data_IF_391095102144
#
_entry.id   IF_391095102144
#
_cell.length_a   1.000
_cell.length_b   1.000
_cell.length_c   1.000
_cell.angle_alpha   90.00
_cell.angle_beta   90.00
_cell.angle_gamma   90.00
#
_symmetry.space_group_name_H-M   'P 1'
#
loop_
_entity.id
_entity.type
_entity.pdbx_description
1 polymer ?
#
# COMPACT_ATOMS: atom_id res chain seq x y z
N UNK A 1 3.66 9.64 -2.30
CA UNK A 1 2.60 8.87 -1.92
C UNK A 1 2.42 7.71 -2.18
N UNK A 2 1.53 7.37 -1.00
CA UNK A 2 1.48 5.53 -0.41
C UNK A 2 0.36 5.19 -1.93
N UNK A 3 0.43 4.09 -2.32
CA UNK A 3 0.14 3.22 -3.53
C UNK A 3 -0.45 1.88 -2.94
N UNK A 4 -2.12 1.99 -2.58
CA UNK A 4 -2.92 0.82 -2.38
C UNK A 4 -3.11 0.01 -3.21
N UNK A 5 -2.37 -1.38 -3.49
CA UNK A 5 -3.21 -2.26 -4.83
C UNK A 5 -3.74 -3.21 -4.04
N UNK A 6 -4.81 -3.04 -4.51
CA UNK A 6 -6.15 -3.44 -4.36
C UNK A 6 -7.57 -4.28 -5.69
N UNK A 7 -8.21 -4.99 -4.86
CA UNK A 7 -8.94 -5.77 -6.23
C UNK A 7 -9.81 -5.44 -5.66
N UNK A 8 -11.75 -5.81 -6.36
CA UNK A 8 -12.58 -6.36 -6.46
C UNK A 8 -12.96 -6.66 -4.86
N UNK A 9 -13.93 -6.63 -4.01
CA UNK A 9 -14.37 -7.44 -2.73
C UNK A 9 -13.49 -7.66 -2.09
N UNK A 10 -12.48 -6.78 -1.50
CA UNK A 10 -11.62 -7.22 -0.93
C UNK A 10 -11.67 -6.66 0.81
N UNK A 11 -11.93 -7.46 1.92
CA UNK A 11 -12.17 -6.89 3.05
C UNK A 11 -10.86 -6.26 3.92
N UNK A 12 -9.80 -6.93 3.34
CA UNK A 12 -8.60 -6.63 3.64
C UNK A 12 -7.64 -5.21 3.50
N UNK A 13 -8.22 -5.03 2.37
CA UNK A 13 -8.27 -3.81 1.40
C UNK A 13 -9.28 -2.65 2.32
N UNK A 14 -10.08 -2.65 2.03
CA UNK A 14 -10.99 -1.92 3.07
C UNK A 14 -10.53 -1.40 4.37
N UNK A 15 -9.89 -2.82 4.95
CA UNK A 15 -9.01 -2.14 6.56
C UNK A 15 -8.19 -1.16 6.19
N UNK A 16 -7.41 -1.68 5.06
CA UNK A 16 -6.20 -1.01 4.75
C UNK A 16 -6.47 0.38 4.80
N UNK A 17 -7.35 0.54 3.88
CA UNK A 17 -7.75 1.72 3.35
C UNK A 17 -8.28 3.16 4.81
N UNK A 18 -8.92 2.27 5.46
CA UNK A 18 -10.31 2.56 6.56
C UNK A 18 -8.64 3.12 7.57
N UNK A 19 -7.88 2.53 7.69
CA UNK A 19 -6.71 2.90 9.08
C UNK A 19 -5.75 3.80 8.42
N UNK A 20 -6.00 3.94 7.17
CA UNK A 20 -5.04 5.46 6.70
C UNK A 20 -5.83 6.55 6.76
N UNK A 21 -7.32 6.52 6.17
CA UNK A 21 -8.26 7.31 6.57
C UNK A 21 -8.09 7.73 8.17
N UNK A 22 -8.59 6.95 8.77
CA UNK A 22 -8.65 7.28 10.35
C UNK A 22 -7.22 8.21 10.72
N UNK A 23 -6.17 7.97 10.23
CA UNK A 23 -5.39 8.61 10.49
C UNK A 23 -4.30 10.04 9.86
N UNK A 24 -5.53 10.04 8.71
CA UNK A 24 -5.51 10.97 7.77
C UNK A 24 -4.30 11.42 6.94
N UNK A 25 -3.61 10.31 6.11
CA UNK A 25 -2.57 9.41 5.52
C UNK A 25 -2.84 9.84 4.46
N UNK A 26 -2.73 10.38 3.42
CA UNK A 26 -2.76 10.04 1.79
C UNK A 26 -2.38 9.17 1.20
N UNK A 27 -3.50 8.42 0.65
CA UNK A 27 -2.85 7.80 -0.31
C UNK A 27 -3.32 7.30 -1.88
N UNK A 28 -3.14 6.34 -3.13
CA UNK A 28 -3.64 6.63 -3.94
C UNK A 28 -4.49 5.19 -4.03
N UNK A 29 -5.29 4.70 -4.70
CA UNK A 29 -6.04 3.29 -4.47
C UNK A 29 -5.74 2.81 -6.22
N UNK A 30 -5.62 1.41 -6.15
CA UNK A 30 -5.05 1.43 -7.38
C UNK A 30 -5.54 -0.20 -7.58
N UNK A 31 -6.64 -0.72 -8.48
CA UNK A 31 -6.97 -1.91 -8.44
C UNK A 31 -6.44 -2.66 -9.71
N UNK A 32 -5.94 -3.81 -9.58
CA UNK A 32 -5.09 -4.71 -10.35
C UNK A 32 -5.80 -5.19 -11.15
N UNK A 33 -7.28 -5.73 -10.73
CA UNK A 33 -8.33 -5.98 -11.61
C UNK A 33 -9.30 -5.16 -12.95
N UNK A 34 -8.64 -3.80 -12.86
CA UNK A 34 -9.20 -3.03 -13.42
C UNK A 34 -8.33 -2.16 -14.30
N UNK A 35 -6.58 -1.67 -13.84
CA UNK A 35 -5.73 -0.79 -14.52
C UNK A 35 -4.38 -1.93 -14.92
N UNK A 36 -4.35 -2.19 -15.91
CA UNK A 36 -3.63 -2.80 -16.64
C UNK A 36 -2.04 -2.48 -16.21
N UNK A 37 -1.84 -1.33 -15.91
CA UNK A 37 -0.22 -0.94 -15.40
C UNK A 37 -0.47 -1.40 -14.02
N UNK A 38 -1.19 -1.41 -13.08
CA UNK A 38 -0.98 -1.37 -11.92
C UNK A 38 -0.92 -3.07 -11.47
N UNK A 39 -1.73 -3.73 -12.56
CA UNK A 39 -1.09 -4.98 -12.71
C UNK A 39 -0.36 -5.32 -13.34
N UNK A 40 0.58 -4.95 -14.24
CA UNK A 40 1.75 -5.66 -14.04
C UNK A 40 2.60 -5.01 -13.58
N UNK A 41 2.79 -4.12 -12.87
CA UNK A 41 3.64 -3.95 -11.78
C UNK A 41 3.56 -4.86 -10.97
N UNK A 42 2.26 -5.15 -9.89
CA UNK A 42 1.99 -6.07 -8.95
C UNK A 42 2.69 -7.16 -9.29
N UNK A 43 2.31 -7.70 -10.87
CA UNK A 43 2.49 -9.08 -10.88
C UNK A 43 4.22 -8.81 -10.65
N UNK A 44 5.00 -7.92 -11.22
CA UNK A 44 6.80 -8.05 -11.14
C UNK A 44 6.95 -7.97 -9.75
N UNK A 45 6.27 -7.65 -8.99
CA UNK A 45 6.84 -7.64 -7.29
C UNK A 45 6.78 -9.37 -6.62
N UNK A 46 6.31 -9.71 -7.29
CA UNK A 46 6.13 -11.32 -6.95
C UNK A 46 4.71 -11.52 -5.61
N UNK A 47 4.15 -10.78 -4.98
CA UNK A 47 3.16 -10.95 -4.70
C UNK A 47 1.82 -10.99 -4.65
N UNK A 48 1.37 -12.10 -4.01
CA UNK A 48 -0.08 -12.45 -4.89
C UNK A 48 -1.49 -12.29 -4.12
N UNK A 49 -1.12 -11.51 -2.93
CA UNK A 49 -2.04 -11.10 -2.03
C UNK A 49 -2.48 -9.77 -2.35
N UNK A 50 -3.81 -9.20 -1.82
CA UNK A 50 -3.88 -7.36 -1.24
C UNK A 50 -4.22 -7.76 -0.19
N UNK A 51 -4.42 -5.87 0.46
CA UNK A 51 -3.50 -5.51 -0.22
C UNK A 51 -2.39 -5.31 0.06
N UNK A 52 -1.46 -4.34 -1.00
CA UNK A 52 0.18 -4.35 -1.09
C UNK A 52 -0.23 -3.02 -0.79
N UNK A 53 0.77 -2.24 0.04
CA UNK A 53 1.46 -0.88 -0.12
C UNK A 53 2.47 -0.27 -0.49
N UNK A 54 2.30 0.45 -1.48
CA UNK A 54 4.22 0.70 -1.93
C UNK A 54 4.17 2.22 -2.05
N UNK A 55 5.55 2.66 -1.59
CA UNK A 55 5.99 4.15 -2.35
C UNK A 55 6.70 4.01 -3.28
N UNK A 56 6.15 4.84 -4.33
CA UNK A 56 7.13 4.25 -5.80
C UNK A 56 7.18 2.44 -6.38
N UNK A 57 8.61 2.05 -6.02
CA UNK A 57 8.65 0.54 -6.17
C UNK A 57 8.88 -0.27 -5.07
N UNK A 58 8.95 0.27 -4.14
CA UNK A 58 9.24 -0.01 -2.83
C UNK A 58 8.22 -0.62 -1.53
N UNK A 59 8.07 -1.63 -1.15
CA UNK A 59 7.18 -2.48 -0.13
C UNK A 59 6.77 -1.03 1.13
N UNK A 60 6.01 -0.59 1.72
CA UNK A 60 5.72 0.24 2.54
C UNK A 60 5.55 -0.74 4.03
N UNK A 61 5.31 -1.89 3.70
CA UNK A 61 5.19 -3.17 4.93
C UNK A 61 5.02 -3.99 4.77
N UNK A 62 5.33 -4.98 5.80
CA UNK A 62 5.04 -6.63 5.36
C UNK A 62 3.97 -7.13 5.91
N UNK A 63 3.23 -8.18 5.10
CA UNK A 63 1.69 -8.34 6.12
C UNK A 63 0.35 -7.95 5.55
N UNK A 64 0.81 -6.82 4.17
CA UNK A 64 -0.16 -6.32 4.04
C UNK A 64 -0.84 -5.27 5.37
N UNK A 65 -2.39 -5.57 4.99
CA UNK A 65 -3.36 -4.62 6.42
C UNK A 65 -2.80 -5.24 7.69
N UNK A 66 -2.75 -6.36 7.79
CA UNK A 66 -1.90 -6.70 9.25
C UNK A 66 -0.57 -6.23 9.38
N UNK A 67 0.03 -5.70 8.50
CA UNK A 67 1.54 -4.90 8.67
C UNK A 67 1.07 -3.40 8.85
N UNK A 68 0.02 -3.10 7.87
CA UNK A 68 0.07 -1.56 8.27
C UNK A 68 -0.85 -1.31 9.90
N UNK A 69 -1.72 -1.76 10.30
CA UNK A 69 -2.33 -1.63 11.32
C UNK A 69 -1.55 -2.14 12.58
N UNK A 70 -0.12 -2.12 12.39
CA UNK A 70 0.25 -2.98 13.73
C UNK A 70 1.41 -1.37 13.81
N UNK A 71 1.46 -0.31 12.42
CA UNK A 71 2.07 0.81 12.48
C UNK A 71 1.36 1.92 12.84
N UNK A 72 1.81 3.02 13.75
CA UNK A 72 1.47 3.53 14.35
C UNK A 72 1.59 4.97 12.87
N UNK A 73 0.67 6.06 12.95
CA UNK A 73 1.01 7.09 12.22
C UNK A 73 2.50 7.82 12.03
N UNK A 74 2.77 7.87 13.34
CA UNK A 74 4.21 8.36 12.91
C UNK A 74 5.34 7.49 12.23
N UNK A 75 5.27 6.18 12.90
CA UNK A 75 5.86 4.89 12.01
C UNK A 75 5.78 4.78 10.55
N UNK A 76 4.22 5.20 10.03
CA UNK A 76 4.00 5.23 8.86
C UNK A 76 4.62 6.51 8.03
N UNK A 77 4.49 7.55 8.37
CA UNK A 77 4.78 8.91 7.98
C UNK A 77 6.55 8.67 7.94
N UNK A 78 7.05 8.36 9.03
CA UNK A 78 8.72 7.93 9.26
C UNK A 78 9.17 7.29 7.58
N UNK A 79 8.50 5.78 7.65
CA UNK A 79 9.02 4.81 7.11
C UNK A 79 8.75 5.52 5.17
N UNK A 80 7.61 6.09 4.79
CA UNK A 80 7.31 6.79 4.02
C UNK A 80 8.36 8.14 3.50
N UNK A 81 9.10 8.91 4.49
CA UNK A 81 9.71 9.73 4.06
C UNK A 81 11.18 8.81 3.71
N UNK A 82 11.53 7.72 4.39
CA UNK A 82 12.86 6.88 4.41
C UNK A 82 12.66 6.15 3.04
N UNK A 83 11.43 5.84 2.51
CA UNK A 83 11.54 5.40 1.12
C UNK A 83 11.55 6.24 0.18
N UNK A 84 10.43 7.46 0.52
CA UNK A 84 10.95 8.32 -0.91
C UNK A 84 12.74 8.84 -1.12
N UNK A 85 13.33 9.26 0.20
CA UNK A 85 15.18 9.12 0.43
C UNK A 85 15.73 8.50 -1.00
N UNK A 86 15.04 6.95 -0.57
CA UNK A 86 16.35 5.78 -0.74
C UNK A 86 15.75 5.74 -3.04
N UNK A 87 14.51 5.89 -3.18
CA UNK A 87 14.09 6.07 -4.11
C UNK A 87 15.39 6.94 -5.07
N UNK A 88 16.32 7.95 -4.72
CA UNK A 88 16.75 9.00 -5.81
C UNK A 88 17.99 7.72 -5.91
#
# INVERSE_FOLDING_TARGET
MIKVYTTYSCPYCTRAKNYLDLHSIEYETLNIQEDNKARDFFIKTGYRTVPQMFVGDRLLCEGGSDGLVRMTKEDIQNKVLELIKDSN
#
